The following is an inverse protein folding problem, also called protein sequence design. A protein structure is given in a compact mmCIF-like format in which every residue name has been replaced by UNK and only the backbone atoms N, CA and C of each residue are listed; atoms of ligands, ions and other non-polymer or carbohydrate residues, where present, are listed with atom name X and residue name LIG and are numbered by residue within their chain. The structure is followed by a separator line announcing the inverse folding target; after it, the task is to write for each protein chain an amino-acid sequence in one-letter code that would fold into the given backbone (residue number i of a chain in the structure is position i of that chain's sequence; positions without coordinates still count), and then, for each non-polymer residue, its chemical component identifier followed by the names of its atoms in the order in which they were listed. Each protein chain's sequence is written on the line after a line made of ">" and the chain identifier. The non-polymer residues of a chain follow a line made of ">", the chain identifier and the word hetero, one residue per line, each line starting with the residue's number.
data_IF_655874310215
#
_entry.id   IF_655874310215
#
_cell.length_a   1.000
_cell.length_b   1.000
_cell.length_c   1.000
_cell.angle_alpha   90.00
_cell.angle_beta   90.00
_cell.angle_gamma   90.00
#
_symmetry.space_group_name_H-M   'P 1'
#
loop_
_entity.id
_entity.type
_entity.pdbx_description
1 polymer ?
2 polymer ?
3 polymer ?
4 water ?
#
# COMPACT_ATOMS: atom_id res chain seq x y z
N UNK A 1 18.98 29.30 1.03
CA UNK A 1 18.72 28.01 0.38
C UNK A 1 17.39 27.40 0.83
N UNK A 2 16.40 27.37 -0.06
CA UNK A 2 15.16 26.69 0.26
C UNK A 2 15.34 25.18 0.11
N UNK A 3 14.73 24.43 1.02
CA UNK A 3 14.96 22.99 1.05
C UNK A 3 14.34 22.34 -0.19
N UNK A 4 15.03 21.41 -0.81
CA UNK A 4 14.60 20.83 -2.10
C UNK A 4 13.60 19.69 -1.94
N UNK A 5 12.37 20.04 -1.56
CA UNK A 5 11.34 19.02 -1.34
C UNK A 5 10.65 18.57 -2.61
N UNK A 6 10.61 19.43 -3.64
CA UNK A 6 10.03 19.02 -4.90
C UNK A 6 10.78 17.88 -5.54
N UNK A 7 12.09 17.80 -5.31
CA UNK A 7 12.86 16.70 -5.88
C UNK A 7 12.39 15.36 -5.35
N UNK A 8 11.97 15.31 -4.08
CA UNK A 8 11.51 14.05 -3.52
C UNK A 8 10.04 13.84 -3.84
N UNK A 9 9.20 14.86 -3.61
CA UNK A 9 7.75 14.69 -3.78
C UNK A 9 7.36 14.59 -5.24
N UNK A 10 8.02 15.32 -6.12
CA UNK A 10 7.67 15.33 -7.53
C UNK A 10 8.56 14.42 -8.36
N UNK A 11 9.37 13.58 -7.73
CA UNK A 11 10.20 12.64 -8.46
C UNK A 11 9.34 11.82 -9.41
N UNK A 12 9.77 11.72 -10.67
CA UNK A 12 8.95 11.06 -11.67
C UNK A 12 8.83 9.56 -11.41
N UNK A 13 9.85 8.96 -10.80
CA UNK A 13 9.87 7.53 -10.53
C UNK A 13 10.05 7.31 -9.03
N UNK A 14 9.25 6.41 -8.47
CA UNK A 14 9.35 6.05 -7.07
C UNK A 14 9.80 4.60 -6.92
N UNK A 15 10.43 4.32 -5.79
CA UNK A 15 10.94 2.98 -5.53
C UNK A 15 9.84 2.08 -4.99
N UNK A 16 10.01 0.78 -5.21
CA UNK A 16 9.23 -0.20 -4.47
C UNK A 16 9.58 -0.11 -2.99
N UNK A 17 8.62 -0.49 -2.14
CA UNK A 17 8.81 -0.34 -0.70
C UNK A 17 9.99 -1.14 -0.15
N UNK A 18 10.39 -2.22 -0.82
CA UNK A 18 11.52 -3.00 -0.29
C UNK A 18 12.85 -2.31 -0.56
N UNK A 19 12.94 -1.57 -1.67
CA UNK A 19 14.13 -0.81 -2.00
C UNK A 19 13.88 0.68 -1.85
N UNK A 20 13.27 1.08 -0.73
CA UNK A 20 12.83 2.45 -0.55
C UNK A 20 13.99 3.42 -0.62
N UNK A 21 13.73 4.60 -1.16
CA UNK A 21 14.80 5.57 -1.40
C UNK A 21 14.90 6.56 -0.24
N UNK A 22 16.10 7.13 -0.09
CA UNK A 22 16.35 8.08 1.00
C UNK A 22 17.18 9.26 0.50
N UNK A 23 16.75 10.47 0.85
CA UNK A 23 17.55 11.67 0.65
C UNK A 23 17.76 12.36 1.99
N UNK A 24 18.86 13.08 2.10
CA UNK A 24 19.18 13.83 3.30
C UNK A 24 19.02 15.33 3.04
N UNK A 25 18.48 16.03 4.03
CA UNK A 25 18.17 17.46 3.96
C UNK A 25 18.93 18.14 5.10
N UNK A 26 19.73 19.16 4.74
CA UNK A 26 20.52 19.89 5.72
C UNK A 26 20.79 21.29 5.19
N UNK A 27 21.08 22.20 6.13
CA UNK A 27 21.52 23.57 5.85
C UNK A 27 20.58 24.27 4.86
N UNK A 28 19.30 24.31 5.20
CA UNK A 28 18.32 24.98 4.37
C UNK A 28 17.13 25.37 5.23
N UNK A 29 16.21 26.11 4.62
CA UNK A 29 14.98 26.56 5.26
C UNK A 29 13.81 25.89 4.56
N UNK A 30 13.02 25.12 5.32
CA UNK A 30 11.88 24.40 4.81
C UNK A 30 10.59 25.14 5.12
N UNK A 31 9.69 25.23 4.14
CA UNK A 31 8.37 25.81 4.32
C UNK A 31 7.36 24.66 4.33
N UNK A 32 7.12 24.10 5.51
CA UNK A 32 6.23 22.95 5.61
C UNK A 32 4.79 23.34 5.28
N UNK A 33 4.38 24.56 5.60
CA UNK A 33 2.99 24.98 5.41
C UNK A 33 2.52 24.77 3.97
N UNK A 34 3.40 25.04 2.99
CA UNK A 34 2.99 24.90 1.59
C UNK A 34 2.76 23.44 1.23
N UNK A 35 3.47 22.52 1.90
CA UNK A 35 3.15 21.10 1.73
C UNK A 35 1.86 20.74 2.45
N UNK A 36 1.72 21.18 3.69
CA UNK A 36 0.57 20.77 4.50
C UNK A 36 -0.72 21.37 3.96
N UNK A 37 -0.72 22.67 3.66
CA UNK A 37 -1.90 23.38 3.19
C UNK A 37 -2.20 23.15 1.72
N UNK A 38 -1.61 22.12 1.11
CA UNK A 38 -1.54 22.02 -0.34
C UNK A 38 -2.76 21.38 -1.00
N UNK A 39 -3.48 20.53 -0.28
CA UNK A 39 -4.59 19.75 -0.84
C UNK A 39 -4.13 18.80 -1.93
N UNK A 40 -2.89 18.32 -1.85
CA UNK A 40 -2.38 17.32 -2.79
C UNK A 40 -2.07 16.00 -2.12
N UNK A 41 -2.42 15.84 -0.85
CA UNK A 41 -2.13 14.65 -0.07
C UNK A 41 -3.36 14.24 0.71
N UNK A 42 -3.64 12.93 0.74
CA UNK A 42 -4.73 12.40 1.56
C UNK A 42 -4.28 12.00 2.96
N UNK A 43 -2.98 11.85 3.20
CA UNK A 43 -2.49 11.60 4.55
C UNK A 43 -1.30 12.50 4.81
N UNK A 44 -1.29 13.15 5.98
CA UNK A 44 -0.21 13.98 6.49
C UNK A 44 -0.24 13.84 8.01
N UNK A 45 0.16 12.66 8.49
CA UNK A 45 0.24 12.36 9.91
C UNK A 45 1.58 12.83 10.45
N UNK A 46 1.61 13.18 11.73
CA UNK A 46 2.88 13.53 12.37
C UNK A 46 2.98 12.83 13.72
N UNK A 47 4.21 12.55 14.12
CA UNK A 47 4.51 11.85 15.36
C UNK A 47 5.62 12.63 16.07
N UNK A 48 5.40 12.93 17.34
CA UNK A 48 6.35 13.69 18.12
C UNK A 48 6.16 15.18 18.08
N UNK A 49 5.57 15.72 17.01
CA UNK A 49 5.38 17.15 16.86
C UNK A 49 4.01 17.42 16.25
N UNK A 50 3.48 18.61 16.53
CA UNK A 50 2.27 19.08 15.89
C UNK A 50 2.61 19.65 14.51
N UNK A 51 1.83 19.31 13.48
CA UNK A 51 2.10 19.90 12.16
C UNK A 51 1.91 21.41 12.12
N UNK A 52 1.15 21.98 13.05
CA UNK A 52 0.94 23.41 13.05
C UNK A 52 2.11 24.19 13.62
N UNK A 53 3.05 23.51 14.29
CA UNK A 53 4.20 24.15 14.92
C UNK A 53 5.50 23.88 14.16
N UNK A 54 5.42 23.21 13.01
CA UNK A 54 6.63 22.76 12.31
C UNK A 54 7.48 23.93 11.85
N UNK A 55 6.85 25.03 11.41
CA UNK A 55 7.63 26.17 10.93
C UNK A 55 8.31 26.93 12.07
N UNK A 56 7.97 26.64 13.32
CA UNK A 56 8.65 27.28 14.46
C UNK A 56 9.80 26.45 15.00
N UNK A 57 10.06 25.28 14.43
CA UNK A 57 11.04 24.34 14.97
C UNK A 57 12.28 24.29 14.09
N UNK A 58 13.36 23.79 14.69
CA UNK A 58 14.62 23.56 14.00
C UNK A 58 15.11 22.15 14.29
N UNK A 59 15.75 21.51 13.31
CA UNK A 59 16.24 20.16 13.48
C UNK A 59 17.68 20.06 13.00
N UNK A 60 18.38 19.04 13.51
CA UNK A 60 19.77 18.83 13.09
C UNK A 60 19.84 18.32 11.66
N UNK A 61 18.89 17.48 11.26
CA UNK A 61 18.86 16.89 9.93
C UNK A 61 17.42 16.51 9.62
N UNK A 62 17.14 16.33 8.33
CA UNK A 62 15.87 15.76 7.90
C UNK A 62 16.16 14.64 6.92
N UNK A 63 15.40 13.56 6.99
CA UNK A 63 15.53 12.45 6.06
C UNK A 63 14.20 12.25 5.33
N UNK A 64 14.25 12.26 4.00
CA UNK A 64 13.07 12.04 3.17
C UNK A 64 13.17 10.64 2.57
N UNK A 65 12.47 9.68 3.17
CA UNK A 65 12.34 8.35 2.60
C UNK A 65 11.10 8.30 1.73
N UNK A 66 11.18 7.63 0.59
CA UNK A 66 10.01 7.58 -0.28
C UNK A 66 9.89 6.23 -0.96
N UNK A 67 8.64 5.80 -1.14
CA UNK A 67 8.33 4.51 -1.73
C UNK A 67 6.89 4.50 -2.21
N UNK A 68 6.40 3.32 -2.59
CA UNK A 68 5.02 3.09 -3.04
C UNK A 68 4.46 1.88 -2.32
N UNK A 69 3.25 2.00 -1.79
CA UNK A 69 2.53 0.82 -1.27
C UNK A 69 1.11 0.87 -1.76
N UNK A 70 0.24 0.05 -1.19
CA UNK A 70 -1.18 0.22 -1.46
C UNK A 70 -1.80 1.06 -0.35
N UNK A 71 -2.92 1.73 -0.70
CA UNK A 71 -3.50 2.69 0.23
C UNK A 71 -3.86 2.07 1.56
N UNK A 72 -4.51 0.92 1.53
CA UNK A 72 -4.91 0.28 2.78
C UNK A 72 -3.73 -0.17 3.63
N UNK A 73 -2.49 0.15 3.27
CA UNK A 73 -1.32 -0.16 4.07
C UNK A 73 -0.63 1.08 4.63
N UNK A 74 -1.15 2.28 4.35
CA UNK A 74 -0.52 3.50 4.85
C UNK A 74 -0.55 3.54 6.37
N UNK A 75 -1.54 2.88 6.99
CA UNK A 75 -1.57 2.78 8.45
C UNK A 75 -0.41 1.97 9.00
N UNK A 76 0.20 1.10 8.21
CA UNK A 76 1.38 0.37 8.69
C UNK A 76 2.63 1.23 8.74
N UNK A 77 2.70 2.28 7.94
CA UNK A 77 3.82 3.22 8.01
C UNK A 77 3.60 4.13 9.21
N UNK A 78 3.96 3.63 10.40
CA UNK A 78 3.79 4.34 11.67
C UNK A 78 4.48 3.53 12.76
N UNK A 79 4.98 4.17 13.82
CA UNK A 79 5.63 3.40 14.89
C UNK A 79 4.69 2.37 15.51
N UNK A 80 5.29 1.29 16.02
CA UNK A 80 4.54 0.26 16.71
C UNK A 80 3.70 -0.64 15.81
N UNK A 81 3.83 -0.53 14.50
CA UNK A 81 2.97 -1.29 13.61
C UNK A 81 3.52 -2.70 13.38
N UNK A 82 2.71 -3.53 12.77
CA UNK A 82 3.09 -4.91 12.50
C UNK A 82 2.50 -5.34 11.15
N UNK A 83 2.96 -6.48 10.68
CA UNK A 83 2.59 -6.98 9.37
C UNK A 83 3.77 -6.92 8.41
N UNK A 84 3.53 -7.45 7.20
CA UNK A 84 4.62 -7.65 6.25
C UNK A 84 5.31 -6.34 5.89
N UNK A 85 4.55 -5.25 5.73
CA UNK A 85 5.17 -3.98 5.36
C UNK A 85 6.10 -3.49 6.48
N UNK A 86 5.57 -3.37 7.70
CA UNK A 86 6.36 -2.86 8.80
C UNK A 86 7.44 -3.83 9.25
N UNK A 87 7.28 -5.14 9.02
CA UNK A 87 8.26 -6.08 9.53
C UNK A 87 9.36 -6.39 8.53
N UNK A 88 9.04 -6.52 7.24
CA UNK A 88 10.03 -6.94 6.26
C UNK A 88 10.38 -5.86 5.26
N UNK A 89 9.77 -4.67 5.34
CA UNK A 89 10.01 -3.67 4.31
C UNK A 89 10.45 -2.32 4.84
N UNK A 90 9.67 -1.71 5.73
CA UNK A 90 9.99 -0.36 6.20
C UNK A 90 9.52 -0.22 7.64
N UNK A 91 10.47 -0.14 8.57
CA UNK A 91 10.17 -0.07 9.99
C UNK A 91 10.53 1.30 10.54
N UNK A 92 9.62 1.84 11.36
CA UNK A 92 9.83 3.11 12.06
C UNK A 92 10.13 2.87 13.53
N UNK A 93 11.06 3.65 14.09
CA UNK A 93 11.39 3.47 15.52
C UNK A 93 10.21 3.81 16.42
N UNK A 94 10.19 3.20 17.60
CA UNK A 94 9.11 3.45 18.54
C UNK A 94 9.03 4.93 18.91
N UNK A 95 10.18 5.60 18.98
CA UNK A 95 10.27 7.00 19.36
C UNK A 95 10.36 7.92 18.14
N UNK A 96 9.69 7.57 17.06
CA UNK A 96 9.81 8.31 15.82
C UNK A 96 9.31 9.74 15.98
N UNK A 97 10.16 10.70 15.62
CA UNK A 97 9.74 12.09 15.44
C UNK A 97 9.80 12.36 13.94
N UNK A 98 8.64 12.64 13.35
CA UNK A 98 8.59 12.91 11.92
C UNK A 98 7.16 13.01 11.45
N UNK A 99 6.98 12.90 10.13
CA UNK A 99 5.65 12.96 9.53
C UNK A 99 5.58 12.03 8.33
N UNK A 100 4.42 11.44 8.12
CA UNK A 100 4.15 10.53 7.01
C UNK A 100 3.14 11.19 6.08
N UNK A 101 3.44 11.18 4.78
CA UNK A 101 2.66 11.92 3.78
C UNK A 101 2.38 10.97 2.64
N UNK A 102 1.10 10.74 2.35
CA UNK A 102 0.74 9.72 1.37
C UNK A 102 -0.34 10.26 0.46
N UNK A 103 -0.32 9.78 -0.79
CA UNK A 103 -1.35 10.16 -1.75
C UNK A 103 -1.51 9.09 -2.82
N UNK A 104 -2.75 8.95 -3.29
CA UNK A 104 -3.08 8.09 -4.43
C UNK A 104 -2.35 8.57 -5.67
N UNK A 105 -1.56 7.68 -6.28
CA UNK A 105 -0.70 8.05 -7.39
C UNK A 105 -1.08 7.37 -8.69
N UNK A 106 -2.37 7.01 -8.85
CA UNK A 106 -2.85 6.54 -10.14
C UNK A 106 -2.53 7.52 -11.25
N UNK A 107 -2.40 8.81 -10.90
CA UNK A 107 -1.91 9.82 -11.82
C UNK A 107 -0.72 9.30 -12.65
N UNK A 108 0.34 8.89 -11.96
CA UNK A 108 1.57 8.49 -12.62
C UNK A 108 1.76 6.97 -12.71
N UNK A 109 1.18 6.21 -11.78
CA UNK A 109 1.47 4.78 -11.65
C UNK A 109 0.30 3.90 -12.10
N UNK A 110 -0.67 4.45 -12.82
CA UNK A 110 -1.73 3.63 -13.39
C UNK A 110 -1.28 3.05 -14.72
N UNK A 111 -1.67 1.80 -14.98
CA UNK A 111 -1.27 1.12 -16.20
C UNK A 111 -2.44 0.28 -16.69
N UNK A 112 -2.93 0.61 -17.90
CA UNK A 112 -3.95 -0.21 -18.52
C UNK A 112 -3.43 -1.63 -18.70
N UNK A 113 -4.22 -2.61 -18.27
CA UNK A 113 -3.80 -3.99 -18.27
C UNK A 113 -3.11 -4.42 -17.00
N UNK A 114 -2.77 -3.47 -16.14
CA UNK A 114 -2.20 -3.75 -14.84
C UNK A 114 -0.78 -3.21 -14.73
N UNK A 115 -0.40 -2.87 -13.51
CA UNK A 115 0.96 -2.46 -13.20
C UNK A 115 1.47 -3.42 -12.15
N UNK A 116 2.45 -4.23 -12.53
CA UNK A 116 3.05 -5.18 -11.61
C UNK A 116 4.51 -4.83 -11.30
N UNK A 117 4.88 -3.56 -11.43
CA UNK A 117 6.29 -3.18 -11.30
C UNK A 117 6.71 -2.97 -9.86
N UNK A 118 5.77 -2.67 -8.98
CA UNK A 118 6.09 -2.43 -7.57
C UNK A 118 6.04 -3.75 -6.81
N UNK A 119 7.04 -3.94 -5.94
CA UNK A 119 7.22 -5.19 -5.23
C UNK A 119 7.34 -4.92 -3.74
N UNK A 120 7.09 -5.97 -2.95
CA UNK A 120 7.29 -5.92 -1.51
C UNK A 120 7.82 -7.27 -1.04
N UNK A 121 8.61 -7.23 0.03
CA UNK A 121 9.19 -8.46 0.58
C UNK A 121 8.14 -9.28 1.32
N UNK A 122 8.20 -10.59 1.15
CA UNK A 122 7.23 -11.54 1.68
C UNK A 122 7.73 -12.33 2.88
N UNK A 123 9.01 -12.71 2.89
CA UNK A 123 9.58 -13.54 3.94
C UNK A 123 10.90 -12.96 4.42
N UNK A 124 11.22 -13.22 5.68
CA UNK A 124 12.48 -12.76 6.22
C UNK A 124 12.79 -13.57 7.46
N UNK A 125 14.09 -13.81 7.69
CA UNK A 125 14.50 -14.59 8.86
C UNK A 125 14.18 -13.86 10.16
N UNK A 126 14.31 -12.53 10.15
CA UNK A 126 14.01 -11.72 11.33
C UNK A 126 13.38 -10.41 10.88
N UNK A 127 12.85 -9.66 11.85
CA UNK A 127 12.26 -8.36 11.54
C UNK A 127 13.35 -7.33 11.29
N UNK A 128 13.02 -6.35 10.45
CA UNK A 128 13.94 -5.27 10.18
C UNK A 128 14.18 -4.43 11.42
N UNK A 129 15.34 -3.79 11.46
CA UNK A 129 15.56 -2.75 12.45
C UNK A 129 15.00 -1.43 11.92
N UNK A 130 14.70 -0.49 12.82
CA UNK A 130 14.21 0.82 12.35
C UNK A 130 15.14 1.44 11.32
N UNK A 131 14.59 1.72 10.14
CA UNK A 131 15.27 2.30 8.97
C UNK A 131 16.26 1.36 8.31
N UNK A 132 16.22 0.06 8.63
CA UNK A 132 16.99 -0.89 7.85
C UNK A 132 16.38 -1.04 6.47
N UNK A 133 17.19 -1.46 5.51
CA UNK A 133 16.77 -1.62 4.12
C UNK A 133 17.33 -2.94 3.59
N UNK A 134 16.42 -3.87 3.24
CA UNK A 134 16.80 -5.18 2.70
C UNK A 134 16.39 -5.21 1.23
N UNK A 135 17.37 -5.23 0.34
CA UNK A 135 17.12 -5.24 -1.10
C UNK A 135 17.59 -6.55 -1.75
N UNK A 136 18.04 -7.51 -0.95
CA UNK A 136 18.54 -8.77 -1.50
C UNK A 136 17.43 -9.50 -2.25
N UNK A 137 17.82 -10.51 -3.02
CA UNK A 137 16.88 -11.27 -3.83
C UNK A 137 17.24 -12.74 -3.84
N UNK A 138 17.67 -13.27 -2.70
CA UNK A 138 18.00 -14.68 -2.59
C UNK A 138 16.76 -15.48 -2.20
N UNK A 139 16.78 -16.77 -2.55
CA UNK A 139 15.64 -17.64 -2.26
C UNK A 139 15.50 -17.83 -0.75
N UNK A 140 14.27 -17.83 -0.28
CA UNK A 140 14.00 -17.92 1.15
C UNK A 140 13.82 -19.37 1.58
N UNK A 141 14.57 -19.77 2.60
CA UNK A 141 14.58 -21.16 3.07
C UNK A 141 13.59 -21.29 4.21
N UNK A 142 12.40 -21.82 3.90
CA UNK A 142 11.33 -21.99 4.87
C UNK A 142 11.30 -23.40 5.46
N UNK A 143 12.42 -24.11 5.44
CA UNK A 143 12.51 -25.46 5.94
C UNK A 143 13.92 -25.76 6.41
N UNK A 144 14.10 -26.97 6.92
CA UNK A 144 15.38 -27.38 7.48
C UNK A 144 16.47 -27.59 6.43
N UNK A 145 16.12 -27.56 5.13
CA UNK A 145 17.01 -27.93 4.03
C UNK A 145 17.48 -26.72 3.24
N UNK A 146 18.74 -26.69 2.79
CA UNK A 146 19.23 -25.55 2.00
C UNK A 146 18.59 -25.50 0.63
N UNK A 147 18.47 -24.29 0.09
CA UNK A 147 17.82 -24.07 -1.20
C UNK A 147 18.79 -24.10 -2.38
N UNK A 148 20.08 -23.85 -2.15
CA UNK A 148 21.11 -23.95 -3.18
C UNK A 148 20.79 -23.10 -4.41
N UNK A 149 20.16 -21.95 -4.16
CA UNK A 149 19.94 -20.95 -5.18
C UNK A 149 18.76 -21.16 -6.09
N UNK A 150 17.86 -22.10 -5.78
CA UNK A 150 16.71 -22.38 -6.63
C UNK A 150 15.45 -22.51 -5.79
N UNK A 151 14.31 -22.40 -6.45
CA UNK A 151 13.04 -22.68 -5.81
C UNK A 151 12.83 -24.19 -5.69
N UNK A 152 11.91 -24.56 -4.81
CA UNK A 152 11.63 -25.97 -4.56
C UNK A 152 10.69 -26.09 -3.37
N UNK A 153 10.73 -27.24 -2.72
CA UNK A 153 9.89 -27.41 -1.54
C UNK A 153 10.46 -26.61 -0.39
N UNK A 154 9.65 -25.67 0.14
CA UNK A 154 10.03 -24.77 1.22
C UNK A 154 11.13 -23.80 0.80
N UNK A 155 11.14 -23.40 -0.48
CA UNK A 155 12.13 -22.48 -1.02
C UNK A 155 11.42 -21.53 -1.97
N UNK A 156 11.26 -20.28 -1.57
CA UNK A 156 10.40 -19.36 -2.30
C UNK A 156 11.14 -18.07 -2.63
N UNK A 157 10.82 -17.52 -3.80
CA UNK A 157 11.21 -16.16 -4.13
C UNK A 157 10.65 -15.22 -3.07
N UNK A 158 11.45 -14.28 -2.56
CA UNK A 158 11.03 -13.49 -1.39
C UNK A 158 10.21 -12.26 -1.70
N UNK A 159 10.09 -11.85 -2.96
CA UNK A 159 9.39 -10.63 -3.33
C UNK A 159 8.09 -10.96 -4.05
N UNK A 160 7.09 -10.09 -3.85
CA UNK A 160 5.77 -10.25 -4.46
C UNK A 160 5.40 -8.96 -5.16
N UNK A 161 4.76 -9.09 -6.32
CA UNK A 161 4.33 -7.96 -7.12
C UNK A 161 2.91 -7.55 -6.74
N UNK A 162 2.71 -6.25 -6.47
CA UNK A 162 1.35 -5.73 -6.29
C UNK A 162 0.59 -5.82 -7.59
N UNK A 163 -0.63 -6.36 -7.54
CA UNK A 163 -1.48 -6.38 -8.70
C UNK A 163 -2.31 -5.11 -8.79
N UNK A 164 -1.67 -4.01 -9.20
CA UNK A 164 -2.38 -2.74 -9.31
C UNK A 164 -3.18 -2.76 -10.61
N UNK A 165 -4.47 -3.08 -10.49
CA UNK A 165 -5.43 -3.08 -11.57
C UNK A 165 -6.33 -1.86 -11.49
N UNK A 166 -6.68 -1.25 -12.63
CA UNK A 166 -7.66 -0.16 -12.60
C UNK A 166 -8.99 -0.57 -11.99
N UNK A 167 -9.31 -1.86 -12.00
CA UNK A 167 -10.58 -2.37 -11.47
C UNK A 167 -10.59 -2.53 -9.96
N UNK A 168 -9.47 -2.33 -9.28
CA UNK A 168 -9.36 -2.62 -7.86
C UNK A 168 -10.23 -1.67 -7.03
N UNK A 169 -10.57 -2.13 -5.83
CA UNK A 169 -11.18 -1.27 -4.83
C UNK A 169 -10.27 -0.11 -4.47
N UNK A 170 -10.83 0.84 -3.73
CA UNK A 170 -10.13 2.08 -3.46
C UNK A 170 -8.93 1.89 -2.54
N UNK A 171 -8.84 0.76 -1.84
CA UNK A 171 -7.74 0.50 -0.93
C UNK A 171 -6.57 -0.21 -1.57
N UNK A 172 -6.83 -1.04 -2.58
CA UNK A 172 -5.79 -1.75 -3.33
C UNK A 172 -5.34 -0.91 -4.52
N UNK A 173 -4.86 0.29 -4.23
CA UNK A 173 -4.45 1.27 -5.22
C UNK A 173 -3.06 1.76 -4.92
N UNK A 174 -2.29 2.17 -5.93
CA UNK A 174 -0.93 2.65 -5.68
C UNK A 174 -0.95 3.98 -4.96
N UNK A 175 -0.23 4.04 -3.85
CA UNK A 175 -0.07 5.25 -3.06
C UNK A 175 1.42 5.55 -2.93
N UNK A 176 1.81 6.75 -3.34
CA UNK A 176 3.17 7.22 -3.10
C UNK A 176 3.26 7.79 -1.70
N UNK A 177 4.32 7.42 -1.00
CA UNK A 177 4.50 7.72 0.42
C UNK A 177 5.86 8.36 0.61
N UNK A 178 5.89 9.43 1.40
CA UNK A 178 7.11 10.13 1.76
C UNK A 178 7.14 10.30 3.28
N UNK A 179 8.22 9.87 3.91
CA UNK A 179 8.41 9.96 5.34
C UNK A 179 9.50 10.99 5.60
N UNK A 180 9.15 12.07 6.28
CA UNK A 180 10.11 13.02 6.78
C UNK A 180 10.47 12.63 8.20
N UNK A 181 11.75 12.35 8.42
CA UNK A 181 12.27 12.07 9.75
C UNK A 181 13.08 13.26 10.24
N UNK A 182 12.75 13.76 11.43
CA UNK A 182 13.40 14.93 12.02
C UNK A 182 14.43 14.47 13.05
N UNK A 183 15.70 14.78 12.80
CA UNK A 183 16.77 14.32 13.68
C UNK A 183 16.91 15.26 14.88
N UNK A 184 16.88 14.70 16.08
CA UNK A 184 16.95 15.52 17.28
C UNK A 184 18.26 15.30 18.02
N UNK A 185 19.37 15.34 17.29
CA UNK A 185 20.68 15.14 17.89
C UNK A 185 21.08 16.35 18.72
N UNK A 186 22.06 16.14 19.60
CA UNK A 186 22.67 17.23 20.36
C UNK A 186 23.74 17.87 19.48
N UNK A 187 23.28 18.67 18.53
CA UNK A 187 24.13 19.28 17.53
C UNK A 187 23.45 20.56 17.07
N UNK A 188 24.16 21.43 16.34
CA UNK A 188 23.50 22.59 15.75
C UNK A 188 22.41 22.18 14.78
N UNK A 189 21.32 22.94 14.78
CA UNK A 189 20.19 22.67 13.89
C UNK A 189 20.37 23.45 12.60
N UNK A 190 20.44 22.73 11.48
CA UNK A 190 20.70 23.35 10.18
C UNK A 190 19.47 23.46 9.30
N UNK A 191 18.40 22.75 9.61
CA UNK A 191 17.15 22.82 8.85
C UNK A 191 16.11 23.47 9.74
N UNK A 192 15.71 24.69 9.39
CA UNK A 192 14.74 25.44 10.14
C UNK A 192 13.62 25.92 9.24
N UNK A 193 12.56 26.44 9.87
CA UNK A 193 11.51 27.12 9.14
C UNK A 193 11.90 28.54 8.79
N UNK A 194 10.98 29.23 8.11
CA UNK A 194 11.18 30.64 7.76
C UNK A 194 11.39 31.56 8.97
N UNK B 1 -9.63 -10.79 -15.25
CA UNK B 1 -9.49 -12.19 -14.86
C UNK B 1 -8.21 -12.78 -15.45
N UNK B 2 -7.49 -13.53 -14.62
CA UNK B 2 -6.16 -14.02 -14.94
C UNK B 2 -6.26 -15.35 -15.66
N UNK B 3 -5.39 -15.55 -16.66
CA UNK B 3 -5.47 -16.71 -17.53
C UNK B 3 -4.09 -17.04 -18.07
N UNK B 4 -3.74 -18.33 -18.05
CA UNK B 4 -2.49 -18.85 -18.56
C UNK B 4 -2.78 -20.05 -19.46
N UNK B 5 -2.20 -20.06 -20.66
CA UNK B 5 -2.41 -21.15 -21.62
C UNK B 5 -1.06 -21.65 -22.12
N UNK B 6 -0.76 -22.91 -21.87
CA UNK B 6 0.46 -23.53 -22.38
C UNK B 6 0.23 -24.10 -23.78
N UNK B 7 1.30 -24.12 -24.57
CA UNK B 7 1.25 -24.67 -25.91
C UNK B 7 2.66 -25.11 -26.32
N UNK B 8 2.72 -26.00 -27.31
CA UNK B 8 3.96 -26.29 -27.98
C UNK B 8 4.67 -27.57 -27.62
N UNK B 9 4.07 -28.42 -26.79
CA UNK B 9 4.66 -29.71 -26.48
C UNK B 9 4.46 -30.72 -27.60
N UNK B 10 4.89 -31.94 -27.35
CA UNK B 10 4.63 -33.00 -28.30
C UNK B 10 5.66 -34.12 -28.20
N UNK B 11 5.76 -34.84 -29.32
CA UNK B 11 6.57 -36.05 -29.45
C UNK B 11 7.95 -35.69 -29.98
N UNK B 12 8.99 -36.16 -29.31
CA UNK B 12 10.34 -35.84 -29.73
C UNK B 12 11.26 -37.00 -29.40
N UNK B 13 12.12 -37.35 -30.37
CA UNK B 13 13.19 -38.30 -30.14
C UNK B 13 14.34 -37.60 -29.43
N UNK B 14 15.05 -38.36 -28.60
CA UNK B 14 16.11 -37.80 -27.76
C UNK B 14 17.06 -36.93 -28.57
N UNK B 15 17.64 -35.93 -27.89
CA UNK B 15 18.49 -34.95 -28.54
C UNK B 15 17.74 -33.85 -29.27
N UNK B 16 16.43 -33.98 -29.46
CA UNK B 16 15.64 -32.97 -30.13
C UNK B 16 15.37 -31.76 -29.23
N UNK B 17 14.48 -30.90 -29.71
CA UNK B 17 14.20 -29.66 -29.00
C UNK B 17 12.75 -29.25 -29.17
N UNK B 18 12.29 -28.42 -28.24
CA UNK B 18 10.95 -27.83 -28.30
C UNK B 18 11.01 -26.40 -27.78
N UNK B 19 9.95 -25.65 -28.04
CA UNK B 19 9.79 -24.32 -27.46
C UNK B 19 8.38 -24.24 -26.89
N UNK B 20 8.26 -24.35 -25.58
CA UNK B 20 6.97 -24.23 -24.93
C UNK B 20 6.60 -22.77 -24.80
N UNK B 21 5.31 -22.48 -24.92
CA UNK B 21 4.78 -21.14 -24.81
C UNK B 21 3.78 -21.08 -23.66
N UNK B 22 3.80 -19.97 -22.93
CA UNK B 22 2.82 -19.65 -21.90
C UNK B 22 2.22 -18.30 -22.27
N UNK B 23 1.01 -18.33 -22.82
CA UNK B 23 0.28 -17.13 -23.17
C UNK B 23 -0.50 -16.65 -21.94
N UNK B 24 -0.17 -15.45 -21.48
CA UNK B 24 -0.80 -14.85 -20.31
C UNK B 24 -1.78 -13.78 -20.73
N UNK B 25 -2.90 -13.69 -20.00
CA UNK B 25 -3.87 -12.63 -20.21
C UNK B 25 -4.46 -12.24 -18.86
N UNK B 26 -4.82 -10.95 -18.75
CA UNK B 26 -5.26 -10.39 -17.50
C UNK B 26 -4.17 -9.70 -16.69
N UNK B 27 -2.91 -9.84 -17.09
CA UNK B 27 -1.81 -9.25 -16.35
C UNK B 27 -0.60 -9.14 -17.26
N UNK B 28 0.25 -8.13 -17.07
CA UNK B 28 1.44 -7.99 -17.91
C UNK B 28 2.44 -9.10 -17.63
N UNK B 29 3.17 -9.49 -18.69
CA UNK B 29 4.11 -10.58 -18.53
C UNK B 29 5.36 -10.11 -17.78
N UNK B 30 5.68 -8.81 -17.85
CA UNK B 30 6.73 -8.23 -17.01
C UNK B 30 6.17 -8.06 -15.61
N UNK B 31 6.71 -8.82 -14.66
CA UNK B 31 6.22 -8.83 -13.28
C UNK B 31 7.23 -9.59 -12.44
N UNK B 32 6.89 -9.76 -11.16
CA UNK B 32 7.83 -10.31 -10.18
C UNK B 32 8.41 -11.63 -10.64
N UNK B 33 7.57 -12.53 -11.12
CA UNK B 33 7.99 -13.92 -11.27
C UNK B 33 7.02 -14.65 -12.19
N UNK B 34 7.57 -15.39 -13.13
CA UNK B 34 6.81 -16.39 -13.87
C UNK B 34 7.62 -17.67 -13.87
N UNK B 35 6.98 -18.79 -13.52
CA UNK B 35 7.69 -20.05 -13.37
C UNK B 35 7.11 -21.14 -14.28
N UNK B 36 7.97 -22.11 -14.59
CA UNK B 36 7.61 -23.32 -15.32
C UNK B 36 7.86 -24.52 -14.41
N UNK B 37 6.83 -25.39 -14.30
CA UNK B 37 6.81 -26.59 -13.47
C UNK B 37 6.55 -27.83 -14.32
N UNK B 38 6.94 -28.99 -13.77
CA UNK B 38 6.82 -30.30 -14.39
C UNK B 38 6.04 -31.23 -13.48
N UNK B 39 5.18 -32.05 -14.07
CA UNK B 39 4.62 -33.20 -13.37
C UNK B 39 4.69 -34.43 -14.28
N UNK B 40 5.45 -35.43 -13.86
CA UNK B 40 5.56 -36.69 -14.57
C UNK B 40 4.50 -37.66 -14.06
N UNK B 41 4.21 -38.73 -14.81
CA UNK B 41 3.25 -39.72 -14.31
C UNK B 41 3.77 -40.39 -13.05
N UNK B 42 2.93 -40.41 -12.01
CA UNK B 42 3.29 -41.00 -10.74
C UNK B 42 4.07 -40.11 -9.79
N UNK B 43 4.77 -39.10 -10.31
CA UNK B 43 5.59 -38.21 -9.50
C UNK B 43 4.81 -36.95 -9.13
N UNK B 44 5.48 -36.05 -8.41
CA UNK B 44 4.90 -34.83 -7.87
C UNK B 44 5.42 -33.61 -8.64
N UNK B 45 4.59 -32.58 -8.70
CA UNK B 45 4.88 -31.41 -9.53
C UNK B 45 6.21 -30.77 -9.13
N UNK B 46 7.06 -30.56 -10.14
CA UNK B 46 8.46 -30.22 -9.96
C UNK B 46 8.74 -28.85 -10.56
N UNK B 47 9.36 -27.97 -9.77
CA UNK B 47 9.76 -26.66 -10.30
C UNK B 47 10.92 -26.82 -11.27
N UNK B 48 10.79 -26.21 -12.44
CA UNK B 48 11.78 -26.32 -13.51
C UNK B 48 12.58 -25.05 -13.69
N UNK B 49 11.91 -23.93 -13.96
CA UNK B 49 12.63 -22.70 -14.28
C UNK B 49 11.78 -21.50 -13.91
N UNK B 50 12.41 -20.33 -13.86
CA UNK B 50 11.64 -19.14 -13.53
C UNK B 50 12.38 -17.89 -14.00
N UNK B 51 11.61 -16.84 -14.27
CA UNK B 51 12.14 -15.55 -14.65
C UNK B 51 11.60 -14.50 -13.69
N UNK B 52 12.43 -13.52 -13.36
CA UNK B 52 12.14 -12.52 -12.33
C UNK B 52 12.44 -11.12 -12.84
N UNK B 53 11.85 -10.13 -12.17
CA UNK B 53 12.08 -8.73 -12.49
C UNK B 53 13.05 -8.04 -11.54
N UNK B 54 13.38 -8.69 -10.42
CA UNK B 54 14.42 -8.22 -9.50
C UNK B 54 15.38 -9.36 -9.23
N UNK B 55 16.65 -9.02 -9.09
CA UNK B 55 17.66 -10.02 -8.82
C UNK B 55 18.10 -10.73 -10.09
N UNK B 56 18.73 -11.88 -9.91
CA UNK B 56 19.06 -12.73 -11.05
C UNK B 56 17.81 -12.98 -11.89
N UNK B 57 17.93 -12.73 -13.19
CA UNK B 57 16.73 -12.69 -14.04
C UNK B 57 16.15 -14.09 -14.27
N UNK B 58 16.99 -15.11 -14.47
CA UNK B 58 16.49 -16.45 -14.73
C UNK B 58 17.15 -17.46 -13.79
N UNK B 59 16.38 -18.43 -13.34
CA UNK B 59 16.88 -19.53 -12.53
C UNK B 59 16.36 -20.85 -13.08
N UNK B 60 17.19 -21.89 -12.95
CA UNK B 60 16.87 -23.20 -13.50
C UNK B 60 17.20 -24.28 -12.48
N UNK B 61 16.43 -25.36 -12.52
CA UNK B 61 16.79 -26.54 -11.74
C UNK B 61 18.06 -27.17 -12.30
N UNK B 62 18.76 -27.91 -11.43
CA UNK B 62 20.05 -28.49 -11.82
C UNK B 62 19.92 -29.44 -13.01
N UNK B 63 18.81 -30.18 -13.10
CA UNK B 63 18.66 -31.18 -14.14
C UNK B 63 18.49 -30.58 -15.53
N UNK B 64 18.20 -29.28 -15.64
CA UNK B 64 17.95 -28.66 -16.93
C UNK B 64 18.84 -27.43 -17.14
N UNK B 65 19.86 -27.27 -16.29
CA UNK B 65 20.55 -25.99 -16.16
C UNK B 65 21.37 -25.64 -17.39
N UNK B 66 21.70 -26.58 -18.26
CA UNK B 66 22.44 -26.20 -19.45
C UNK B 66 21.65 -26.36 -20.73
N UNK B 67 20.46 -26.93 -20.62
CA UNK B 67 19.69 -27.32 -21.79
C UNK B 67 18.46 -26.44 -22.03
N UNK B 68 17.90 -25.85 -20.98
CA UNK B 68 16.71 -25.02 -21.08
C UNK B 68 17.07 -23.55 -20.94
N UNK B 69 16.28 -22.70 -21.59
CA UNK B 69 16.42 -21.26 -21.45
C UNK B 69 15.02 -20.64 -21.42
N UNK B 70 14.74 -19.87 -20.37
CA UNK B 70 13.44 -19.23 -20.22
C UNK B 70 13.56 -17.77 -20.64
N UNK B 71 12.49 -17.24 -21.24
CA UNK B 71 12.55 -15.87 -21.74
C UNK B 71 11.13 -15.31 -21.77
N UNK B 72 11.04 -13.97 -21.78
CA UNK B 72 9.75 -13.31 -21.85
C UNK B 72 9.67 -12.46 -23.09
N UNK B 73 8.47 -12.35 -23.64
CA UNK B 73 8.15 -11.50 -24.78
C UNK B 73 7.02 -10.59 -24.35
N UNK B 74 7.29 -9.29 -24.26
CA UNK B 74 6.28 -8.35 -23.81
C UNK B 74 5.28 -8.01 -24.92
N UNK B 75 5.72 -8.02 -26.19
CA UNK B 75 4.82 -7.68 -27.28
C UNK B 75 3.63 -8.63 -27.33
N UNK B 76 3.91 -9.94 -27.35
CA UNK B 76 2.88 -10.96 -27.40
C UNK B 76 2.41 -11.40 -26.01
N UNK B 77 2.95 -10.81 -24.95
CA UNK B 77 2.60 -11.17 -23.58
C UNK B 77 2.73 -12.68 -23.36
N UNK B 78 3.90 -13.21 -23.73
CA UNK B 78 4.15 -14.64 -23.67
C UNK B 78 5.44 -14.90 -22.91
N UNK B 79 5.56 -16.10 -22.35
CA UNK B 79 6.80 -16.56 -21.74
C UNK B 79 7.17 -17.88 -22.39
N UNK B 80 8.38 -17.93 -22.95
CA UNK B 80 8.87 -19.10 -23.66
C UNK B 80 9.82 -19.91 -22.79
N UNK B 81 9.78 -21.23 -22.99
CA UNK B 81 10.76 -22.16 -22.43
C UNK B 81 11.36 -22.94 -23.60
N UNK B 82 12.57 -22.57 -24.01
CA UNK B 82 13.29 -23.33 -25.01
C UNK B 82 13.95 -24.53 -24.34
N UNK B 83 13.64 -25.73 -24.82
CA UNK B 83 14.21 -26.98 -24.31
C UNK B 83 15.05 -27.61 -25.41
N UNK B 84 16.36 -27.67 -25.21
CA UNK B 84 17.26 -28.36 -26.12
C UNK B 84 17.75 -29.67 -25.50
N UNK B 85 18.34 -30.51 -26.35
CA UNK B 85 18.99 -31.75 -25.91
C UNK B 85 18.08 -32.58 -25.01
N UNK B 86 16.86 -32.82 -25.51
CA UNK B 86 15.83 -33.44 -24.70
C UNK B 86 16.15 -34.88 -24.37
N UNK B 87 15.74 -35.30 -23.19
CA UNK B 87 15.97 -36.64 -22.65
C UNK B 87 14.65 -37.26 -22.27
N UNK B 88 14.58 -38.60 -22.19
CA UNK B 88 13.35 -39.24 -21.70
C UNK B 88 12.95 -38.79 -20.30
N UNK B 89 13.92 -38.38 -19.49
CA UNK B 89 13.63 -37.94 -18.13
C UNK B 89 12.90 -36.60 -18.11
N UNK B 90 12.97 -35.83 -19.19
CA UNK B 90 12.22 -34.58 -19.29
C UNK B 90 10.76 -34.80 -19.65
N UNK B 91 10.36 -36.04 -19.94
CA UNK B 91 8.99 -36.35 -20.32
C UNK B 91 8.04 -36.08 -19.16
N UNK B 92 7.07 -35.19 -19.39
CA UNK B 92 6.09 -34.83 -18.36
C UNK B 92 5.06 -33.87 -18.93
N UNK B 93 4.08 -33.48 -18.11
CA UNK B 93 3.23 -32.34 -18.46
C UNK B 93 3.85 -31.08 -17.86
N UNK B 94 3.94 -30.04 -18.68
CA UNK B 94 4.58 -28.78 -18.32
C UNK B 94 3.52 -27.72 -18.11
N UNK B 95 3.62 -27.02 -16.97
CA UNK B 95 2.71 -25.95 -16.59
C UNK B 95 3.50 -24.67 -16.39
N UNK B 96 2.84 -23.53 -16.60
CA UNK B 96 3.39 -22.26 -16.14
C UNK B 96 2.53 -21.74 -14.99
N UNK B 97 3.12 -20.83 -14.22
CA UNK B 97 2.58 -20.50 -12.90
C UNK B 97 2.95 -19.08 -12.51
N UNK B 98 1.98 -18.38 -11.91
CA UNK B 98 2.17 -17.09 -11.26
C UNK B 98 1.42 -17.09 -9.95
N UNK B 99 1.94 -16.34 -8.97
CA UNK B 99 1.28 -16.16 -7.69
C UNK B 99 0.86 -14.70 -7.56
N UNK B 100 -0.44 -14.47 -7.41
CA UNK B 100 -1.01 -13.14 -7.24
C UNK B 100 -1.49 -12.96 -5.80
N UNK B 101 -1.47 -11.71 -5.35
CA UNK B 101 -2.03 -11.31 -4.06
C UNK B 101 -3.27 -10.47 -4.31
N UNK B 102 -4.27 -10.61 -3.44
CA UNK B 102 -5.59 -10.08 -3.67
C UNK B 102 -5.99 -8.99 -2.71
N UNK B 103 -7.25 -8.56 -2.82
CA UNK B 103 -7.76 -7.47 -2.00
C UNK B 103 -7.63 -7.76 -0.51
N UNK B 104 -7.68 -9.02 -0.11
CA UNK B 104 -7.64 -9.38 1.31
C UNK B 104 -6.28 -9.94 1.72
N UNK B 105 -5.21 -9.57 0.99
CA UNK B 105 -3.86 -9.99 1.31
C UNK B 105 -3.72 -11.52 1.29
N UNK B 106 -4.56 -12.17 0.51
CA UNK B 106 -4.50 -13.61 0.30
C UNK B 106 -3.71 -13.89 -0.97
N UNK B 107 -3.09 -15.05 -1.02
CA UNK B 107 -2.28 -15.47 -2.16
C UNK B 107 -2.96 -16.64 -2.86
N UNK B 108 -2.98 -16.59 -4.19
CA UNK B 108 -3.55 -17.65 -5.01
C UNK B 108 -2.61 -18.00 -6.16
N UNK B 109 -2.44 -19.29 -6.41
CA UNK B 109 -1.52 -19.81 -7.42
C UNK B 109 -2.31 -20.17 -8.68
N UNK B 110 -2.04 -19.46 -9.77
CA UNK B 110 -2.66 -19.77 -11.05
C UNK B 110 -1.83 -20.78 -11.83
N UNK B 111 -2.53 -21.63 -12.58
CA UNK B 111 -1.90 -22.59 -13.47
C UNK B 111 -2.68 -22.63 -14.77
N UNK B 112 -2.05 -23.16 -15.82
CA UNK B 112 -2.72 -23.47 -17.06
C UNK B 112 -3.16 -24.92 -17.11
N UNK B 113 -3.65 -25.32 -18.27
CA UNK B 113 -4.02 -26.72 -18.44
C UNK B 113 -2.81 -27.63 -18.51
N UNK B 114 -1.70 -27.16 -19.08
CA UNK B 114 -0.50 -27.95 -19.27
C UNK B 114 -0.33 -28.40 -20.71
N UNK B 115 0.91 -28.73 -21.06
CA UNK B 115 1.18 -29.40 -22.34
C UNK B 115 2.05 -30.62 -22.13
N UNK B 116 1.75 -31.69 -22.86
CA UNK B 116 2.48 -32.94 -22.74
C UNK B 116 3.76 -32.88 -23.57
N UNK B 117 4.87 -33.27 -22.96
CA UNK B 117 6.15 -33.46 -23.66
C UNK B 117 6.53 -34.91 -23.48
N UNK B 118 6.68 -35.64 -24.60
CA UNK B 118 7.08 -37.03 -24.58
C UNK B 118 8.37 -37.18 -25.37
N UNK B 119 9.38 -37.78 -24.75
CA UNK B 119 10.70 -37.94 -25.33
C UNK B 119 11.05 -39.42 -25.37
N UNK B 120 11.68 -39.85 -26.44
CA UNK B 120 12.06 -41.26 -26.57
C UNK B 120 13.53 -41.48 -26.94
N UNK C 1 -11.79 12.85 29.90
CA UNK C 1 -11.89 13.56 31.16
C UNK C 1 -10.69 14.46 31.41
N UNK C 2 -9.49 13.88 31.34
CA UNK C 2 -8.27 14.64 31.50
C UNK C 2 -7.73 15.15 30.17
N UNK C 3 -8.46 14.94 29.09
CA UNK C 3 -7.99 15.34 27.77
C UNK C 3 -8.04 16.85 27.59
N UNK C 4 -7.01 17.39 26.94
CA UNK C 4 -6.94 18.83 26.71
C UNK C 4 -7.93 19.33 25.66
N UNK C 5 -8.74 18.45 25.06
CA UNK C 5 -9.76 18.82 24.10
C UNK C 5 -11.06 18.13 24.50
N UNK C 6 -12.14 18.91 24.55
CA UNK C 6 -13.45 18.40 24.98
C UNK C 6 -14.47 18.77 23.91
N UNK C 7 -15.17 17.77 23.38
CA UNK C 7 -16.17 17.95 22.34
C UNK C 7 -17.56 17.69 22.92
N UNK C 8 -18.49 18.59 22.64
CA UNK C 8 -19.89 18.44 23.01
C UNK C 8 -20.71 18.55 21.73
N UNK C 9 -21.43 17.49 21.38
CA UNK C 9 -22.22 17.48 20.16
C UNK C 9 -23.71 17.52 20.50
N UNK C 10 -24.47 18.05 19.55
CA UNK C 10 -25.90 18.29 19.72
C UNK C 10 -26.52 18.41 18.33
N UNK C 11 -27.83 18.67 18.31
CA UNK C 11 -28.55 18.85 17.07
C UNK C 11 -29.20 17.59 16.53
N UNK C 12 -29.17 16.49 17.28
CA UNK C 12 -29.74 15.25 16.82
C UNK C 12 -31.24 15.21 17.00
N UNK C 13 -31.81 14.09 16.61
CA UNK C 13 -33.24 13.88 16.75
C UNK C 13 -33.76 13.05 15.59
N UNK C 14 -35.07 12.91 15.56
CA UNK C 14 -35.73 12.14 14.52
C UNK C 14 -36.33 13.08 13.48
N UNK C 15 -36.63 12.50 12.31
CA UNK C 15 -37.11 13.26 11.16
C UNK C 15 -37.60 12.25 10.14
N UNK C 16 -38.39 12.72 9.17
CA UNK C 16 -38.89 11.83 8.12
C UNK C 16 -38.02 11.93 6.89
N UNK C 17 -38.09 10.88 6.07
CA UNK C 17 -37.26 10.79 4.87
C UNK C 17 -37.44 12.03 4.00
N UNK C 18 -36.34 12.47 3.40
CA UNK C 18 -36.31 13.69 2.62
C UNK C 18 -36.02 14.93 3.42
N UNK C 19 -36.15 14.87 4.74
CA UNK C 19 -35.90 16.00 5.59
C UNK C 19 -34.41 16.22 5.81
N UNK C 20 -34.11 17.15 6.71
CA UNK C 20 -32.73 17.53 6.97
C UNK C 20 -32.53 17.76 8.46
N UNK C 21 -31.27 17.63 8.88
CA UNK C 21 -30.86 17.89 10.25
C UNK C 21 -29.55 18.65 10.21
N UNK C 22 -29.10 19.08 11.39
CA UNK C 22 -27.84 19.81 11.48
C UNK C 22 -27.19 19.45 12.81
N UNK C 23 -26.18 18.59 12.75
CA UNK C 23 -25.40 18.26 13.93
C UNK C 23 -24.32 19.31 14.16
N UNK C 24 -24.06 19.62 15.43
CA UNK C 24 -23.02 20.58 15.78
C UNK C 24 -22.13 19.97 16.84
N UNK C 25 -20.86 20.39 16.84
CA UNK C 25 -19.82 19.85 17.72
C UNK C 25 -18.97 21.02 18.18
N UNK C 26 -19.04 21.33 19.46
CA UNK C 26 -18.38 22.49 20.04
C UNK C 26 -17.23 22.02 20.92
N UNK C 27 -16.05 22.58 20.70
CA UNK C 27 -14.84 22.16 21.38
C UNK C 27 -14.39 23.21 22.39
N UNK C 28 -13.79 22.73 23.47
CA UNK C 28 -13.15 23.60 24.45
C UNK C 28 -11.83 22.97 24.85
N UNK C 29 -10.81 23.80 25.06
CA UNK C 29 -9.48 23.33 25.41
C UNK C 29 -8.44 23.87 24.43
N UNK C 30 -7.53 22.99 24.02
CA UNK C 30 -6.44 23.36 23.10
C UNK C 30 -6.98 23.47 21.67
N UNK C 31 -7.81 24.50 21.46
CA UNK C 31 -8.49 24.67 20.17
C UNK C 31 -7.50 24.77 19.03
N UNK C 32 -6.43 25.55 19.22
CA UNK C 32 -5.48 25.81 18.13
C UNK C 32 -4.65 24.60 17.76
N UNK C 33 -4.59 23.58 18.62
CA UNK C 33 -3.87 22.35 18.31
C UNK C 33 -4.66 21.39 17.43
N UNK C 34 -5.97 21.59 17.29
CA UNK C 34 -6.80 20.68 16.51
C UNK C 34 -6.55 20.91 15.02
N UNK C 35 -6.23 19.84 14.30
CA UNK C 35 -5.90 19.94 12.89
C UNK C 35 -6.97 19.33 11.98
N UNK C 36 -7.90 18.58 12.52
CA UNK C 36 -8.73 17.69 11.71
C UNK C 36 -9.99 17.33 12.49
N UNK C 37 -11.14 17.54 11.88
CA UNK C 37 -12.42 17.21 12.49
C UNK C 37 -13.13 16.16 11.64
N UNK C 38 -13.39 15.00 12.22
CA UNK C 38 -14.05 13.91 11.51
C UNK C 38 -15.39 13.55 12.12
N UNK C 39 -16.39 13.32 11.28
CA UNK C 39 -17.69 12.81 11.68
C UNK C 39 -17.77 11.33 11.32
N UNK C 40 -17.99 10.50 12.35
CA UNK C 40 -18.18 9.07 12.30
C UNK C 40 -19.64 8.71 12.56
N UNK C 41 -19.96 7.43 12.35
CA UNK C 41 -21.35 6.98 12.30
C UNK C 41 -21.41 5.50 12.62
N UNK C 42 -22.37 5.09 13.45
CA UNK C 42 -22.61 3.68 13.72
C UNK C 42 -24.10 3.39 13.63
N UNK C 43 -24.49 2.67 12.60
CA UNK C 43 -25.85 2.23 12.37
C UNK C 43 -26.08 0.90 13.08
N UNK C 44 -27.35 0.54 13.33
CA UNK C 44 -27.60 -0.76 13.98
C UNK C 44 -27.02 -1.91 13.17
N UNK C 45 -26.19 -2.71 13.83
CA UNK C 45 -25.61 -3.89 13.22
C UNK C 45 -24.40 -3.67 12.34
N UNK C 46 -23.79 -2.48 12.39
CA UNK C 46 -22.63 -2.17 11.57
C UNK C 46 -21.54 -1.55 12.43
N UNK C 47 -20.30 -1.66 11.94
CA UNK C 47 -19.19 -1.01 12.61
C UNK C 47 -19.28 0.51 12.44
N UNK C 48 -18.55 1.22 13.29
CA UNK C 48 -18.51 2.68 13.21
C UNK C 48 -17.63 3.10 12.05
N UNK C 49 -18.23 3.81 11.08
CA UNK C 49 -17.57 4.20 9.85
C UNK C 49 -17.36 5.71 9.83
N UNK C 50 -16.76 6.21 8.75
CA UNK C 50 -16.46 7.63 8.61
C UNK C 50 -17.44 8.27 7.64
N UNK C 51 -17.99 9.41 8.07
CA UNK C 51 -18.95 10.13 7.24
C UNK C 51 -18.26 11.27 6.53
N UNK C 52 -17.61 12.15 7.29
CA UNK C 52 -17.08 13.35 6.66
C UNK C 52 -15.90 13.87 7.45
N UNK C 53 -15.09 14.73 6.82
CA UNK C 53 -13.93 15.26 7.50
C UNK C 53 -13.58 16.64 6.97
N UNK C 54 -12.95 17.44 7.83
CA UNK C 54 -12.61 18.82 7.56
C UNK C 54 -11.22 19.09 8.12
N UNK C 55 -10.33 19.58 7.27
CA UNK C 55 -9.00 20.02 7.68
C UNK C 55 -9.10 21.46 8.18
N UNK C 56 -8.71 21.70 9.44
CA UNK C 56 -9.04 22.97 10.09
C UNK C 56 -8.34 24.16 9.44
N UNK C 57 -7.03 24.03 9.19
CA UNK C 57 -6.27 25.13 8.61
C UNK C 57 -6.75 25.45 7.20
N UNK C 58 -7.35 24.49 6.53
CA UNK C 58 -7.62 24.53 5.09
C UNK C 58 -9.05 24.87 4.73
N UNK C 59 -10.02 24.38 5.51
CA UNK C 59 -11.38 24.30 5.05
C UNK C 59 -11.65 23.13 4.13
N UNK C 60 -10.62 22.39 3.72
CA UNK C 60 -10.80 21.29 2.80
C UNK C 60 -11.63 20.19 3.46
N UNK C 61 -12.49 19.56 2.67
CA UNK C 61 -13.43 18.58 3.18
C UNK C 61 -13.33 17.29 2.38
N UNK C 62 -13.71 16.20 3.03
CA UNK C 62 -13.86 14.89 2.41
C UNK C 62 -15.18 14.30 2.83
N UNK C 63 -15.81 13.56 1.92
CA UNK C 63 -17.09 12.91 2.18
C UNK C 63 -17.06 11.48 1.69
N UNK C 64 -17.62 10.58 2.49
CA UNK C 64 -17.80 9.22 1.99
C UNK C 64 -18.81 9.22 0.85
N UNK C 65 -18.76 8.15 0.05
CA UNK C 65 -19.64 8.08 -1.12
C UNK C 65 -21.11 7.93 -0.75
N UNK C 66 -21.41 7.38 0.43
CA UNK C 66 -22.80 7.20 0.83
C UNK C 66 -23.47 8.49 1.28
N UNK C 67 -22.74 9.58 1.39
CA UNK C 67 -23.32 10.85 1.83
C UNK C 67 -22.83 11.96 0.92
N UNK C 68 -22.10 11.60 -0.12
CA UNK C 68 -21.59 12.58 -1.07
C UNK C 68 -22.75 13.31 -1.76
N UNK C 69 -22.73 14.64 -1.69
CA UNK C 69 -23.75 15.44 -2.31
C UNK C 69 -24.99 15.67 -1.48
N UNK C 70 -25.10 15.04 -0.31
CA UNK C 70 -26.18 15.27 0.63
C UNK C 70 -25.73 15.87 1.95
N UNK C 71 -24.52 15.54 2.41
CA UNK C 71 -24.00 16.05 3.67
C UNK C 71 -22.98 17.14 3.40
N UNK C 72 -22.93 18.14 4.28
CA UNK C 72 -21.95 19.20 4.18
C UNK C 72 -21.35 19.43 5.55
N UNK C 73 -20.03 19.36 5.64
CA UNK C 73 -19.33 19.69 6.88
C UNK C 73 -18.73 21.08 6.75
N UNK C 74 -18.80 21.85 7.82
CA UNK C 74 -18.36 23.25 7.79
C UNK C 74 -17.85 23.63 9.17
N UNK C 75 -17.07 24.70 9.21
CA UNK C 75 -16.39 25.14 10.43
C UNK C 75 -16.83 26.55 10.80
N UNK C 76 -16.80 26.86 12.09
CA UNK C 76 -17.11 28.19 12.60
C UNK C 76 -16.11 28.47 13.72
N UNK C 77 -15.10 29.29 13.41
CA UNK C 77 -14.07 29.60 14.40
C UNK C 77 -14.53 30.64 15.41
N UNK C 78 -15.57 31.41 15.08
CA UNK C 78 -16.15 32.32 16.08
C UNK C 78 -16.67 31.55 17.29
N UNK C 79 -17.31 30.41 17.05
CA UNK C 79 -17.91 29.62 18.12
C UNK C 79 -17.14 28.33 18.39
N UNK C 80 -16.00 28.11 17.73
CA UNK C 80 -15.22 26.89 17.88
C UNK C 80 -16.10 25.66 17.68
N UNK C 81 -16.84 25.66 16.57
CA UNK C 81 -17.91 24.70 16.37
C UNK C 81 -17.91 24.20 14.94
N UNK C 82 -17.90 22.89 14.77
CA UNK C 82 -17.99 22.27 13.46
C UNK C 82 -19.42 21.77 13.27
N UNK C 83 -19.93 21.85 12.05
CA UNK C 83 -21.29 21.49 11.72
C UNK C 83 -21.33 20.43 10.63
N UNK C 84 -22.35 19.58 10.71
CA UNK C 84 -22.67 18.59 9.68
C UNK C 84 -24.14 18.77 9.30
N UNK C 85 -24.37 19.37 8.14
CA UNK C 85 -25.70 19.58 7.59
C UNK C 85 -26.10 18.35 6.78
N UNK C 86 -27.12 17.63 7.24
CA UNK C 86 -27.54 16.37 6.64
C UNK C 86 -28.85 16.61 5.89
N UNK C 87 -28.77 16.73 4.57
CA UNK C 87 -29.92 16.94 3.71
C UNK C 87 -30.33 15.65 3.02
N UNK C 88 -31.60 15.62 2.59
CA UNK C 88 -32.15 14.50 1.83
C UNK C 88 -32.01 13.19 2.58
N UNK C 89 -32.36 13.21 3.87
CA UNK C 89 -32.13 12.05 4.72
C UNK C 89 -32.99 10.87 4.28
N UNK C 90 -32.43 9.67 4.43
CA UNK C 90 -33.10 8.43 4.12
C UNK C 90 -32.86 7.46 5.28
N UNK C 91 -33.75 6.49 5.47
CA UNK C 91 -33.70 5.68 6.71
C UNK C 91 -32.38 4.97 6.95
N UNK C 92 -31.52 4.83 5.94
CA UNK C 92 -30.22 4.19 6.12
C UNK C 92 -29.21 5.08 6.82
N UNK C 93 -29.54 6.36 7.01
CA UNK C 93 -28.70 7.27 7.78
C UNK C 93 -29.01 7.20 9.28
N UNK C 94 -29.91 6.33 9.70
CA UNK C 94 -30.21 6.16 11.10
C UNK C 94 -29.00 5.58 11.83
N UNK C 95 -28.45 6.34 12.77
CA UNK C 95 -27.23 5.91 13.42
C UNK C 95 -26.92 6.80 14.62
N UNK C 96 -26.03 6.31 15.46
CA UNK C 96 -25.36 7.17 16.43
C UNK C 96 -24.25 7.91 15.71
N UNK C 97 -24.27 9.24 15.76
CA UNK C 97 -23.27 10.05 15.08
C UNK C 97 -22.27 10.59 16.10
N UNK C 98 -20.99 10.55 15.74
CA UNK C 98 -19.92 11.03 16.61
C UNK C 98 -19.08 12.07 15.86
N UNK C 99 -18.62 13.08 16.60
CA UNK C 99 -17.56 13.95 16.11
C UNK C 99 -16.27 13.63 16.86
N UNK C 100 -15.15 13.81 16.17
CA UNK C 100 -13.84 13.53 16.74
C UNK C 100 -12.86 14.55 16.20
N UNK C 101 -11.86 14.88 17.01
CA UNK C 101 -10.87 15.88 16.67
C UNK C 101 -9.47 15.28 16.83
N UNK C 102 -8.60 15.60 15.88
CA UNK C 102 -7.22 15.15 15.94
C UNK C 102 -6.28 16.35 16.04
N UNK C 103 -5.09 16.09 16.55
CA UNK C 103 -4.02 17.07 16.58
C UNK C 103 -2.79 16.61 15.80
N UNK C 104 -2.81 15.42 15.20
CA UNK C 104 -1.64 14.84 14.55
C UNK C 104 -1.60 15.09 13.05
N UNK C 105 -2.41 16.02 12.54
CA UNK C 105 -2.48 16.23 11.12
C UNK C 105 -3.81 15.79 10.54
N UNK C 106 -3.80 15.11 9.40
CA UNK C 106 -5.04 14.63 8.80
C UNK C 106 -4.75 13.33 8.06
N UNK C 107 -5.82 12.55 7.83
CA UNK C 107 -5.72 11.29 7.11
C UNK C 107 -7.10 10.88 6.63
N UNK C 108 -7.23 10.61 5.33
CA UNK C 108 -8.47 10.11 4.75
C UNK C 108 -8.18 8.81 4.01
N UNK C 109 -8.97 7.75 4.24
CA UNK C 109 -10.23 7.70 4.97
C UNK C 109 -10.08 7.83 6.49
N UNK C 110 -11.18 8.17 7.15
CA UNK C 110 -11.20 8.17 8.61
C UNK C 110 -10.94 6.76 9.12
N UNK C 111 -10.29 6.68 10.29
CA UNK C 111 -10.07 5.40 10.93
C UNK C 111 -10.26 5.53 12.43
N UNK C 112 -11.23 4.79 12.94
CA UNK C 112 -11.58 4.70 14.36
C UNK C 112 -10.37 4.58 15.27
N UNK C 113 -9.32 3.87 14.82
CA UNK C 113 -8.23 3.47 15.69
C UNK C 113 -7.10 4.50 15.77
N UNK C 114 -7.14 5.56 14.97
CA UNK C 114 -6.26 6.68 15.20
C UNK C 114 -6.51 7.26 16.59
N UNK C 115 -5.63 8.14 17.02
CA UNK C 115 -5.85 8.83 18.28
C UNK C 115 -6.81 9.99 18.04
N UNK C 116 -7.95 9.95 18.71
CA UNK C 116 -8.96 10.99 18.57
C UNK C 116 -9.44 11.43 19.94
N UNK C 117 -9.78 12.71 20.05
CA UNK C 117 -10.69 13.15 21.11
C UNK C 117 -12.11 12.93 20.61
N UNK C 118 -12.92 12.23 21.39
CA UNK C 118 -14.23 11.77 20.94
C UNK C 118 -15.37 12.54 21.59
N UNK C 119 -16.46 12.75 20.83
CA UNK C 119 -17.69 13.27 21.38
C UNK C 119 -18.53 12.17 22.00
N UNK C 120 -19.69 12.57 22.55
CA UNK C 120 -20.53 11.61 23.27
C UNK C 120 -21.40 10.78 22.32
N UNK C 121 -21.76 11.32 21.17
CA UNK C 121 -22.63 10.60 20.26
C UNK C 121 -24.08 11.04 20.39
N UNK C 122 -24.64 11.53 19.29
CA UNK C 122 -26.02 12.03 19.29
C UNK C 122 -26.83 11.23 18.28
N UNK C 123 -28.02 10.81 18.70
CA UNK C 123 -28.84 9.90 17.91
C UNK C 123 -29.50 10.63 16.76
N UNK C 124 -29.65 9.94 15.64
CA UNK C 124 -30.33 10.45 14.46
C UNK C 124 -31.20 9.33 13.91
N UNK C 125 -32.49 9.57 13.78
CA UNK C 125 -33.42 8.57 13.29
C UNK C 125 -34.18 9.15 12.12
N UNK C 126 -34.27 8.39 11.03
CA UNK C 126 -35.04 8.77 9.85
C UNK C 126 -35.95 7.60 9.51
N UNK C 127 -37.24 7.87 9.35
CA UNK C 127 -38.18 6.82 8.94
C UNK C 127 -39.01 7.24 7.71
#
# INVERSE_FOLDING_TARGET
>A
NLCPFGEVFNATRFASVYAWNRKRISNCVADYSVLYNSASFSTFKCYGVSPTKLNDLCFTNVYADSFVIRGDEVRQIAPGQTGKIADYNYKLPDDFTGCVIAWNSNNLDSKVGGNYNYLYRLFRKSNLKPFERDISTEIYQAGSTPCNGVEGFNCYFPLQSYGFQPTNGVGYQPYRVVVLSFELLHAPATVCGP
>B
QVQLVESGGGLVQAGGSLRLSCAASGFPVYRDRMAWYRQAPGKEREWVAAIYSAGQQTRYADSVKGRFTISRDNAKNTVYLQMNSLKPEDTAVYYCNVKDVGHHYEYYDYWGQGTQVTVS
>C
SSSQVQLVESGGGSVQAGGSLRLSCAASGSISSITYLGWFRQAPGKEREGVAALITVNGHTYYADSVKGRFTVSLDNAKNTVYLQMNSLKPEDTALYYCAAAAWGYAWPLHQDDYWYWGQGTQVTVS
#
